data_IF_444850836246
#
_entry.id   IF_444850836246
#
_cell.length_a   1.000
_cell.length_b   1.000
_cell.length_c   1.000
_cell.angle_alpha   90.00
_cell.angle_beta   90.00
_cell.angle_gamma   90.00
#
_symmetry.space_group_name_H-M   'P 1'
#
loop_
_entity.id
_entity.type
_entity.pdbx_description
1 polymer ?
#
# COMPACT_ATOMS: atom_id res chain seq x y z
N UNK A 1 -7.70 1.85 7.66
CA UNK A 1 -8.10 2.34 8.57
C UNK A 1 -8.39 3.82 9.96
N UNK A 2 -7.13 4.17 9.87
CA UNK A 2 -6.05 5.27 10.75
C UNK A 2 -7.13 6.40 10.55
N UNK A 3 -6.94 6.98 8.82
CA UNK A 3 -7.66 7.95 8.42
C UNK A 3 -9.08 7.62 8.50
N UNK A 4 -10.20 6.60 8.93
CA UNK A 4 -11.34 6.70 9.58
C UNK A 4 -11.64 7.86 11.04
N UNK A 5 -10.53 6.80 11.74
CA UNK A 5 -10.46 6.81 12.49
C UNK A 5 -9.84 8.43 13.17
N UNK A 6 -9.45 8.85 12.56
CA UNK A 6 -9.22 10.82 12.49
C UNK A 6 -10.51 11.51 12.19
N UNK A 7 -11.35 10.61 10.89
CA UNK A 7 -12.22 11.55 10.59
C UNK A 7 -13.25 11.46 11.69
N UNK A 8 -13.86 10.26 12.54
CA UNK A 8 -14.57 9.66 13.49
C UNK A 8 -14.35 11.10 14.77
N UNK A 9 -12.84 10.86 15.00
CA UNK A 9 -12.51 12.26 16.00
C UNK A 9 -12.87 13.39 15.84
N UNK A 10 -12.21 13.59 14.60
CA UNK A 10 -12.76 15.41 14.36
C UNK A 10 -14.45 15.51 14.23
N UNK A 11 -14.92 14.54 13.65
CA UNK A 11 -16.43 14.72 13.58
C UNK A 11 -17.43 15.04 15.68
N UNK A 12 -16.69 14.14 16.19
CA UNK A 12 -16.79 14.04 17.77
C UNK A 12 -16.16 15.27 19.00
N UNK A 13 -15.24 15.71 18.21
CA UNK A 13 -14.55 17.08 18.88
C UNK A 13 -15.38 18.04 18.34
N UNK A 14 -15.70 18.47 17.57
CA UNK A 14 -16.81 19.24 16.35
C UNK A 14 -18.38 19.29 17.50
N UNK A 15 -18.51 18.15 17.70
CA UNK A 15 -20.16 17.87 18.06
C UNK A 15 -20.07 18.30 19.62
N UNK A 16 -18.72 17.98 20.23
CA UNK A 16 -18.45 18.76 21.74
C UNK A 16 -18.82 20.09 21.95
N UNK A 17 -17.59 20.74 21.02
CA UNK A 17 -17.71 22.11 21.05
C UNK A 17 -19.59 23.02 20.45
N UNK A 18 -20.45 22.09 19.88
CA UNK A 18 -21.14 22.59 19.64
C UNK A 18 -22.25 22.73 20.91
N UNK A 19 -22.10 21.25 21.31
CA UNK A 19 -22.69 21.08 22.70
C UNK A 19 -22.64 21.59 23.91
N UNK A 20 -21.16 22.28 23.86
CA UNK A 20 -20.75 23.46 24.72
C UNK A 20 -21.49 24.48 24.56
N UNK A 21 -21.69 25.40 23.15
CA UNK A 21 -22.37 26.36 23.27
C UNK A 21 -23.50 26.14 23.24
N UNK A 22 -24.81 25.19 23.39
CA UNK A 22 -25.97 25.05 24.02
C UNK A 22 -26.11 25.91 25.25
N UNK A 23 -26.91 26.77 24.81
CA UNK A 23 -27.92 28.16 26.25
C UNK A 23 -28.97 26.75 26.65
N UNK A 24 -28.67 26.95 28.22
CA UNK A 24 -29.53 26.39 28.85
C UNK A 24 -30.45 27.13 29.72
N UNK A 25 -30.39 28.22 29.34
CA UNK A 25 -31.19 29.34 29.66
C UNK A 25 -32.42 29.86 29.37
N UNK A 26 -33.49 29.99 29.83
CA UNK A 26 -35.30 29.98 29.61
C UNK A 26 -35.93 31.67 29.75
N UNK A 27 -35.85 32.59 29.30
CA UNK A 27 -36.52 33.92 29.91
C UNK A 27 -37.86 33.41 31.03
N UNK A 28 -37.77 34.24 31.84
CA UNK A 28 -38.38 34.25 32.67
C UNK A 28 -39.78 35.66 32.69
N UNK A 29 -41.09 35.25 32.74
CA UNK A 29 -41.80 36.88 32.63
C UNK A 29 -41.63 37.86 33.46
N UNK A 30 -41.00 37.72 34.33
CA UNK A 30 -40.41 39.14 35.27
C UNK A 30 -39.07 39.39 35.11
N UNK A 31 -38.45 39.29 33.45
CA UNK A 31 -37.53 39.83 33.01
C UNK A 31 -35.66 39.28 33.80
N UNK A 32 -35.97 37.83 34.33
CA UNK A 32 -34.72 37.15 34.56
C UNK A 32 -34.67 36.14 33.93
N UNK A 33 -32.95 35.23 33.74
CA UNK A 33 -33.01 34.32 33.18
C UNK A 33 -32.68 33.10 34.21
N UNK A 34 -33.45 32.08 33.83
CA UNK A 34 -33.60 30.79 34.66
C UNK A 34 -33.00 29.51 33.73
N UNK A 35 -32.51 28.85 34.58
CA UNK A 35 -31.15 27.60 33.86
C UNK A 35 -32.38 26.61 33.97
N UNK A 36 -32.73 25.98 32.86
CA UNK A 36 -33.76 24.84 32.46
C UNK A 36 -32.88 23.51 33.07
N UNK A 37 -33.39 22.77 33.96
CA UNK A 37 -32.87 21.41 33.73
C UNK A 37 -32.79 20.47 32.96
N UNK A 38 -33.98 20.69 32.46
CA UNK A 38 -34.17 19.63 30.90
C UNK A 38 -33.02 20.37 29.93
N UNK A 39 -32.81 21.24 29.54
CA UNK A 39 -31.71 21.88 28.42
C UNK A 39 -30.44 21.39 29.12
N UNK A 40 -30.46 21.76 30.21
CA UNK A 40 -29.02 21.07 31.36
C UNK A 40 -28.77 19.66 31.13
N UNK A 41 -29.72 19.30 31.27
CA UNK A 41 -29.79 17.69 31.01
C UNK A 41 -29.48 17.32 29.45
N UNK A 42 -30.28 18.20 28.68
CA UNK A 42 -29.84 17.81 27.24
C UNK A 42 -28.20 18.08 26.68
N UNK A 43 -27.97 19.30 27.89
CA UNK A 43 -26.35 19.81 26.93
C UNK A 43 -25.41 18.69 27.37
N UNK A 44 -25.19 18.36 28.73
CA UNK A 44 -25.04 16.69 29.35
C UNK A 44 -24.85 15.76 28.45
N UNK A 45 -26.32 14.91 27.84
CA UNK A 45 -26.17 14.06 27.31
C UNK A 45 -25.20 14.50 26.01
N UNK A 46 -25.56 15.59 25.43
CA UNK A 46 -24.98 15.90 24.19
C UNK A 46 -23.49 15.53 24.90
N UNK A 47 -23.19 16.04 25.70
CA UNK A 47 -21.32 15.97 25.94
C UNK A 47 -21.05 14.74 25.64
N UNK A 48 -21.30 13.59 26.48
CA UNK A 48 -21.58 12.04 26.74
C UNK A 48 -21.59 11.57 25.53
N UNK A 49 -22.45 12.04 24.78
CA UNK A 49 -22.12 10.71 23.43
C UNK A 49 -21.28 11.66 22.46
N UNK A 50 -20.96 12.88 22.84
CA UNK A 50 -19.75 13.30 21.72
C UNK A 50 -18.55 12.74 22.46
N UNK A 51 -18.43 12.74 23.66
CA UNK A 51 -17.23 12.40 24.49
C UNK A 51 -16.71 10.79 24.38
N UNK A 52 -17.76 9.51 23.74
CA UNK A 52 -17.76 8.41 23.77
C UNK A 52 -17.26 8.27 22.59
N UNK A 53 -18.05 8.86 21.23
CA UNK A 53 -17.67 9.20 19.89
C UNK A 53 -15.84 9.49 20.09
N UNK A 54 -15.47 10.37 20.19
CA UNK A 54 -14.19 10.78 20.78
C UNK A 54 -12.92 9.85 21.16
N UNK A 55 -13.95 8.47 22.18
CA UNK A 55 -13.05 7.61 22.90
C UNK A 55 -12.93 6.75 22.01
N UNK A 56 -13.89 6.07 21.39
CA UNK A 56 -14.09 5.07 19.95
C UNK A 56 -13.29 5.39 18.85
N UNK A 57 -13.29 7.08 18.21
CA UNK A 57 -12.29 7.56 17.40
C UNK A 57 -11.16 7.56 17.88
N UNK A 58 -10.43 7.68 18.95
CA UNK A 58 -9.06 7.47 19.59
C UNK A 58 -8.36 5.87 19.56
N UNK A 59 -9.76 5.25 20.26
CA UNK A 59 -9.14 3.48 20.16
C UNK A 59 -9.02 2.99 18.66
N UNK A 60 -10.18 3.35 17.54
CA UNK A 60 -9.88 2.71 16.18
C UNK A 60 -8.64 3.52 15.83
N UNK A 61 -8.05 4.36 16.23
CA UNK A 61 -6.96 5.29 15.06
C UNK A 61 -5.53 4.74 15.86
N UNK A 62 -5.65 4.55 17.31
CA UNK A 62 -4.31 3.73 18.09
C UNK A 62 -4.24 2.31 18.13
N UNK A 63 -5.21 2.10 18.24
CA UNK A 63 -5.13 0.18 18.28
C UNK A 63 -5.31 -0.63 16.68
N UNK A 64 -5.65 0.31 15.77
CA UNK A 64 -6.14 -0.79 14.56
C UNK A 64 -4.60 -0.77 13.62
N UNK A 65 -4.63 -1.93 13.83
CA UNK A 65 -3.74 -2.09 13.10
C UNK A 65 -4.14 -2.80 11.45
N UNK A 66 -3.25 -2.77 10.02
CA UNK A 66 -4.39 -2.99 8.97
C UNK A 66 -4.36 -4.84 9.40
N UNK A 67 -5.88 -4.67 9.16
CA UNK A 67 -6.43 -6.66 8.89
C UNK A 67 -5.55 -7.21 7.48
N UNK A 68 -4.42 -7.62 7.84
CA UNK A 68 -3.95 -8.32 6.54
C UNK A 68 -4.67 -8.50 5.44
N UNK A 69 -4.77 -7.97 4.20
CA UNK A 69 -5.57 -8.64 3.41
C UNK A 69 -5.01 -10.12 2.87
N UNK A 70 -6.34 -11.39 3.40
CA UNK A 70 -6.13 -12.42 2.89
C UNK A 70 -6.01 -12.40 1.42
N UNK A 71 -4.71 -12.96 0.43
CA UNK A 71 -4.69 -13.05 -0.56
C UNK A 71 -4.59 -14.82 -0.91
N UNK A 72 -6.04 -14.54 -2.02
CA UNK A 72 -6.37 -15.78 -2.38
C UNK A 72 -5.64 -16.07 -3.57
N UNK A 73 -5.09 -17.64 -3.69
CA UNK A 73 -4.02 -18.19 -4.57
C UNK A 73 -4.89 -19.25 -5.08
N UNK A 74 -5.00 -19.49 -6.12
CA UNK A 74 -5.20 -20.83 -6.83
C UNK A 74 -4.45 -22.65 -6.17
N UNK A 75 -4.55 -23.50 -5.86
CA UNK A 75 -3.43 -24.49 -5.65
C UNK A 75 -3.40 -25.08 -6.55
N UNK A 76 -1.42 -25.41 -6.55
CA UNK A 76 -1.49 -25.79 -8.25
C UNK A 76 -1.10 -26.96 -8.43
N UNK A 77 -2.10 -27.90 -7.89
CA UNK A 77 -1.95 -29.53 -7.49
C UNK A 77 -3.60 -29.63 -8.28
N UNK A 78 -4.38 -28.73 -7.02
CA UNK A 78 -5.55 -29.16 -7.48
C UNK A 78 -6.73 -28.21 -8.01
N UNK A 79 -5.89 -26.97 -8.65
CA UNK A 79 -6.70 -25.37 -9.03
C UNK A 79 -7.98 -24.37 -7.83
N UNK A 80 -7.93 -25.48 -6.71
CA UNK A 80 -8.94 -24.87 -6.01
C UNK A 80 -8.60 -23.52 -4.97
N UNK A 81 -9.48 -22.94 -4.22
CA UNK A 81 -8.59 -21.26 -3.29
C UNK A 81 -8.12 -21.76 -2.28
N UNK A 82 -7.31 -21.12 -2.44
CA UNK A 82 -6.35 -21.38 -0.90
C UNK A 82 -6.00 -20.23 -0.37
N UNK A 83 -5.46 -20.32 0.85
CA UNK A 83 -5.01 -18.72 1.62
C UNK A 83 -3.69 -18.82 1.02
N UNK A 84 -2.96 -17.72 0.26
CA UNK A 84 -1.78 -17.31 0.21
C UNK A 84 -0.83 -18.05 0.79
N UNK A 85 -1.02 -18.06 2.39
CA UNK A 85 -0.16 -18.27 3.26
C UNK A 85 0.04 -19.98 4.19
N UNK A 86 -0.94 -20.67 3.38
CA UNK A 86 -0.71 -22.34 3.32
C UNK A 86 -0.43 -23.09 3.21
N UNK A 87 0.16 -24.00 4.20
CA UNK A 87 1.49 -24.53 3.69
C UNK A 87 0.82 -25.64 3.30
N UNK A 88 -0.72 -26.46 3.38
CA UNK A 88 -1.14 -27.29 2.83
C UNK A 88 -1.79 -26.72 2.63
N UNK A 89 -2.67 -27.73 1.30
CA UNK A 89 -4.44 -27.61 0.70
C UNK A 89 -5.18 -28.50 1.46
N UNK A 90 -6.45 -27.61 1.58
CA UNK A 90 -7.32 -27.86 2.81
C UNK A 90 -8.25 -29.45 1.93
N UNK A 91 -7.94 -29.32 0.45
CA UNK A 91 -8.85 -30.04 -0.53
C UNK A 91 -8.13 -31.42 -1.30
N UNK A 92 -6.83 -30.89 -1.48
CA UNK A 92 -5.78 -32.01 -1.69
C UNK A 92 -4.82 -32.72 -1.17
N UNK A 93 -4.55 -32.21 0.10
CA UNK A 93 -3.74 -32.36 0.82
C UNK A 93 -1.92 -32.76 0.37
N UNK A 94 -1.66 -31.61 -0.57
CA UNK A 94 -0.48 -31.38 -1.01
C UNK A 94 -0.05 -30.22 -0.24
N UNK A 95 1.84 -30.62 -0.16
CA UNK A 95 2.30 -29.37 0.47
C UNK A 95 2.53 -28.19 -0.46
N UNK A 96 1.91 -26.99 -0.33
CA UNK A 96 1.87 -25.91 -1.11
C UNK A 96 3.02 -25.03 -0.43
N UNK A 97 3.93 -25.44 0.65
CA UNK A 97 4.89 -24.23 0.96
C UNK A 97 5.74 -23.30 0.09
N UNK A 98 6.40 -24.13 -0.53
CA UNK A 98 7.12 -23.57 -1.74
C UNK A 98 6.93 -22.77 -2.56
N UNK A 99 5.28 -23.06 -3.31
CA UNK A 99 4.83 -21.85 -3.85
C UNK A 99 4.08 -20.87 -3.32
N UNK A 100 3.90 -20.76 -2.19
CA UNK A 100 2.97 -19.90 -1.15
C UNK A 100 3.96 -18.72 -0.75
N UNK A 101 5.30 -19.21 -0.67
CA UNK A 101 5.77 -18.32 0.33
C UNK A 101 6.72 -17.58 -0.27
N UNK A 102 7.33 -17.40 -1.88
CA UNK A 102 7.77 -16.45 -2.71
C UNK A 102 6.64 -15.13 -2.83
N UNK A 103 6.43 -14.50 -1.67
CA UNK A 103 6.32 -13.07 -1.89
C UNK A 103 7.43 -12.46 -1.77
N UNK A 104 8.43 -12.67 -3.17
CA UNK A 104 9.46 -11.70 -3.45
C UNK A 104 8.26 -10.46 -4.11
N UNK A 105 8.61 -9.06 -4.31
CA UNK A 105 8.34 -8.40 -5.52
C UNK A 105 8.74 -9.02 -6.69
N UNK A 106 7.87 -8.91 -7.79
CA UNK A 106 8.25 -9.18 -9.41
C UNK A 106 9.96 -9.36 -9.31
N UNK A 107 10.60 -10.63 -9.58
CA UNK A 107 11.86 -10.52 -9.63
C UNK A 107 12.33 -10.87 -10.77
N UNK A 108 13.11 -10.01 -11.48
CA UNK A 108 13.41 -9.82 -13.10
C UNK A 108 15.27 -10.58 -12.81
N UNK A 109 15.32 -11.85 -13.02
CA UNK A 109 15.94 -12.79 -13.16
C UNK A 109 17.02 -12.39 -11.69
N UNK A 110 16.05 -12.32 -10.87
CA UNK A 110 17.02 -12.56 -9.41
C UNK A 110 16.88 -11.06 -8.65
N UNK A 111 16.87 -10.03 -9.48
CA UNK A 111 16.49 -8.82 -8.81
C UNK A 111 15.39 -7.99 -8.28
N UNK A 112 14.84 -7.46 -7.25
CA UNK A 112 13.66 -6.52 -6.71
C UNK A 112 13.26 -5.41 -7.54
N UNK A 113 12.39 -5.11 -7.95
CA UNK A 113 12.13 -3.55 -8.29
C UNK A 113 12.66 -2.56 -7.44
N UNK A 114 12.89 -2.86 -6.12
CA UNK A 114 13.57 -2.20 -4.76
C UNK A 114 14.58 -1.78 -5.09
N UNK A 115 15.37 -2.51 -5.55
CA UNK A 115 16.75 -2.53 -6.15
C UNK A 115 17.47 -1.78 -6.90
N UNK A 116 16.43 -1.60 -8.05
CA UNK A 116 16.50 -0.56 -9.14
C UNK A 116 16.02 1.01 -9.20
N UNK A 117 15.90 1.41 -7.69
CA UNK A 117 15.61 2.29 -7.31
C UNK A 117 16.63 2.86 -6.46
N UNK A 118 17.25 3.65 -6.60
CA UNK A 118 18.18 3.93 -5.73
C UNK A 118 17.55 6.07 -5.42
N UNK A 119 17.79 5.96 -3.44
CA UNK A 119 17.79 7.80 -3.09
C UNK A 119 19.23 8.13 -3.02
N UNK A 120 19.23 9.53 -3.89
CA UNK A 120 20.48 10.14 -4.16
C UNK A 120 20.92 10.58 -2.66
N UNK A 121 21.87 11.38 -2.38
CA UNK A 121 22.01 12.54 -1.28
C UNK A 121 21.17 13.54 -1.54
N UNK A 122 20.50 13.95 -2.24
CA UNK A 122 19.91 14.81 -2.64
C UNK A 122 18.01 14.50 -2.25
N UNK A 123 18.01 13.29 -2.10
CA UNK A 123 16.29 13.22 -2.29
C UNK A 123 15.55 12.44 -3.49
N UNK A 124 16.73 12.96 -4.28
CA UNK A 124 16.18 12.43 -6.17
C UNK A 124 16.04 10.89 -5.78
N UNK A 125 14.93 10.16 -6.36
CA UNK A 125 15.24 8.60 -7.29
C UNK A 125 16.01 8.41 -8.18
N UNK A 126 16.71 7.66 -8.41
CA UNK A 126 17.85 7.43 -9.34
C UNK A 126 17.74 6.00 -9.54
N UNK A 127 18.02 5.88 -11.12
CA UNK A 127 17.74 4.19 -11.44
C UNK A 127 19.81 3.77 -10.85
N UNK A 128 19.34 2.14 -10.39
CA UNK A 128 20.49 1.60 -9.76
C UNK A 128 21.21 0.86 -11.29
N UNK A 129 21.70 1.69 -11.89
CA UNK A 129 22.32 1.32 -13.15
C UNK A 129 23.60 -0.34 -13.23
N UNK A 130 23.73 -0.32 -11.99
CA UNK A 130 24.54 -1.74 -12.11
C UNK A 130 23.70 -3.26 -11.75
N UNK A 131 22.55 -2.65 -11.00
CA UNK A 131 21.25 -3.83 -11.68
C UNK A 131 21.10 -3.67 -12.64
N UNK A 132 20.63 -2.54 -13.52
CA UNK A 132 20.27 -2.88 -15.06
C UNK A 132 21.59 -3.84 -15.48
N UNK A 133 22.85 -3.22 -15.47
CA UNK A 133 23.82 -4.15 -16.35
C UNK A 133 23.51 -5.73 -15.79
N UNK A 134 23.68 -6.02 -14.83
CA UNK A 134 22.95 -6.81 -14.18
C UNK A 134 21.96 -7.99 -14.78
N UNK A 135 20.89 -7.57 -15.01
CA UNK A 135 19.64 -7.92 -15.64
C UNK A 135 19.94 -7.98 -17.28
N UNK A 136 20.35 -7.37 -17.56
CA UNK A 136 21.06 -7.09 -19.20
C UNK A 136 21.76 -8.74 -19.53
N UNK A 137 22.76 -8.68 -18.28
CA UNK A 137 23.61 -10.14 -18.63
C UNK A 137 23.12 -11.34 -18.66
N UNK A 138 21.93 -11.07 -17.68
CA UNK A 138 21.18 -12.49 -17.13
C UNK A 138 20.42 -12.79 -18.59
N UNK A 139 19.69 -11.56 -19.01
CA UNK A 139 18.99 -11.46 -20.52
C UNK A 139 19.40 -12.08 -21.60
N UNK A 140 20.88 -11.23 -21.71
CA UNK A 140 22.23 -12.05 -22.98
C UNK A 140 22.20 -13.63 -22.57
N UNK A 141 22.38 -13.90 -21.30
CA UNK A 141 23.19 -15.24 -20.83
C UNK A 141 21.60 -16.40 -21.78
N UNK A 142 20.24 -16.02 -21.64
CA UNK A 142 19.27 -16.91 -21.71
C UNK A 142 19.37 -16.32 -23.24
N UNK A 143 19.91 -15.79 -23.88
CA UNK A 143 19.68 -15.57 -25.34
C UNK A 143 20.86 -14.99 -26.00
N UNK A 144 21.65 -16.08 -26.26
CA UNK A 144 23.29 -15.08 -26.70
C UNK A 144 23.43 -14.93 -28.01
N UNK A 145 22.07 -15.45 -28.81
CA UNK A 145 22.70 -15.48 -30.13
C UNK A 145 21.37 -14.52 -30.68
N UNK A 146 20.78 -13.25 -29.82
CA UNK A 146 19.85 -12.99 -30.33
C UNK A 146 19.86 -11.73 -30.34
N UNK A 147 19.58 -10.61 -31.12
CA UNK A 147 19.59 -8.80 -31.32
C UNK A 147 18.91 -8.42 -29.82
N UNK A 148 19.44 -7.14 -29.45
CA UNK A 148 19.12 -6.67 -28.68
C UNK A 148 17.38 -6.42 -28.60
N UNK A 149 17.13 -6.31 -29.48
CA UNK A 149 15.62 -5.66 -30.07
C UNK A 149 14.78 -7.29 -29.99
N UNK A 150 15.07 -8.01 -30.26
CA UNK A 150 14.69 -9.54 -29.81
C UNK A 150 14.72 -9.79 -28.21
N UNK A 151 15.52 -9.67 -27.36
CA UNK A 151 15.87 -10.05 -26.58
C UNK A 151 14.37 -9.19 -25.03
N UNK A 152 14.91 -7.66 -26.07
CA UNK A 152 13.75 -6.98 -25.12
C UNK A 152 12.05 -7.34 -25.65
N UNK A 153 12.04 -7.91 -26.84
CA UNK A 153 10.87 -7.83 -27.28
C UNK A 153 10.07 -9.37 -26.30
N UNK A 154 11.08 -10.34 -26.35
CA UNK A 154 10.61 -11.71 -25.37
C UNK A 154 10.12 -11.74 -24.05
N UNK A 155 11.41 -10.71 -23.60
CA UNK A 155 11.31 -9.96 -21.90
C UNK A 155 10.49 -8.84 -22.13
N UNK A 156 9.80 -8.26 -23.05
CA UNK A 156 8.80 -7.21 -22.89
C UNK A 156 7.50 -7.54 -21.38
N UNK A 157 6.94 -8.45 -20.84
CA UNK A 157 6.29 -8.59 -19.99
C UNK A 157 6.90 -8.48 -18.40
N UNK A 158 8.04 -8.69 -18.16
CA UNK A 158 9.09 -8.67 -17.21
C UNK A 158 9.44 -7.18 -16.82
N UNK A 159 9.70 -6.21 -18.16
CA UNK A 159 10.17 -5.28 -18.53
C UNK A 159 9.01 -4.30 -17.89
N UNK A 160 8.02 -4.36 -18.59
CA UNK A 160 6.65 -3.60 -18.19
C UNK A 160 6.43 -3.48 -16.88
N UNK A 161 6.31 -4.71 -16.09
CA UNK A 161 6.19 -5.15 -15.20
C UNK A 161 6.92 -4.65 -14.11
N UNK A 162 8.55 -4.13 -14.65
CA UNK A 162 9.38 -3.25 -14.10
C UNK A 162 8.68 -1.48 -13.74
N UNK A 163 8.45 -1.13 -14.87
CA UNK A 163 8.15 0.25 -15.21
C UNK A 163 7.00 0.78 -14.50
N UNK A 164 6.35 -0.93 -14.17
CA UNK A 164 4.85 -0.06 -13.65
C UNK A 164 5.20 0.56 -11.76
N UNK A 165 6.21 -0.11 -11.21
CA UNK A 165 6.93 0.68 -9.93
C UNK A 165 7.42 1.69 -10.04
N UNK A 166 7.75 1.96 -11.30
CA UNK A 166 8.43 3.48 -11.09
C UNK A 166 7.61 4.47 -12.03
N UNK A 167 8.15 5.74 -12.36
CA UNK A 167 7.68 6.81 -12.78
C UNK A 167 7.52 7.29 -14.18
N UNK A 168 6.94 7.58 -14.55
CA UNK A 168 7.37 7.40 -16.33
C UNK A 168 8.27 7.78 -16.97
N UNK A 169 8.88 9.43 -16.36
CA UNK A 169 10.19 9.47 -16.81
C UNK A 169 11.51 8.12 -16.65
N UNK A 170 11.78 7.65 -15.54
CA UNK A 170 12.47 6.67 -15.25
C UNK A 170 12.15 5.19 -15.74
N UNK A 171 11.28 5.26 -16.01
CA UNK A 171 10.70 3.92 -16.83
C UNK A 171 11.34 3.75 -18.35
N UNK A 172 11.21 5.53 -19.12
CA UNK A 172 11.83 5.30 -20.55
C UNK A 172 13.67 5.39 -20.17
N UNK A 173 14.09 6.11 -19.28
CA UNK A 173 15.35 5.96 -19.00
C UNK A 173 15.62 4.53 -18.65
N UNK A 174 15.37 3.45 -18.00
CA UNK A 174 15.88 2.65 -17.75
C UNK A 174 15.44 1.27 -19.12
N UNK A 175 14.44 1.59 -19.75
CA UNK A 175 14.38 0.56 -21.33
C UNK A 175 15.62 1.49 -22.29
N UNK A 176 16.28 2.88 -22.11
CA UNK A 176 17.23 3.08 -23.21
C UNK A 176 18.45 2.38 -22.17
N UNK A 177 18.61 2.57 -21.11
CA UNK A 177 19.66 2.05 -20.63
C UNK A 177 20.06 0.89 -20.57
N UNK A 178 18.85 -0.76 -20.57
CA UNK A 178 18.94 -1.62 -20.56
C UNK A 178 18.90 -1.82 -21.90
N UNK A 179 18.48 -1.68 -23.29
CA UNK A 179 19.37 -1.57 -24.38
C UNK A 179 20.61 -1.31 -24.81
N UNK A 180 20.89 -0.23 -24.19
CA UNK A 180 22.68 0.28 -24.63
C UNK A 180 23.16 -0.86 -23.66
N UNK A 181 22.90 -1.73 -22.97
CA UNK A 181 23.88 -2.41 -22.49
C UNK A 181 23.77 -3.72 -22.98
N UNK A 182 22.42 -4.35 -23.34
CA UNK A 182 22.40 -5.11 -24.41
C UNK A 182 23.54 -5.26 -25.62
N UNK A 183 22.96 -3.86 -26.61
CA UNK A 183 24.07 -3.82 -27.10
C UNK A 183 25.31 -4.14 -27.10
N UNK A 184 26.13 -3.38 -25.95
CA UNK A 184 27.15 -2.97 -25.74
C UNK A 184 27.87 -4.77 -25.53
N UNK A 185 27.13 -5.69 -24.62
CA UNK A 185 27.29 -6.92 -24.37
C UNK A 185 27.69 -7.65 -25.87
N UNK A 186 26.79 -7.35 -26.56
CA UNK A 186 26.95 -8.33 -28.00
C UNK A 186 28.18 -7.96 -28.63
N UNK A 187 28.88 -6.26 -28.30
CA UNK A 187 29.64 -5.85 -29.42
C UNK A 187 31.16 -6.22 -28.98
N UNK A 188 30.85 -6.61 -27.56
CA UNK A 188 32.61 -7.20 -26.86
C UNK A 188 32.46 -8.82 -26.99
N UNK A 189 31.91 -9.53 -28.05
CA UNK A 189 32.08 -10.77 -27.88
C UNK A 189 32.34 -10.89 -29.60
#
# INVERSE_FOLDING_TARGET
MRNIGFLILAVGVIWVLVALNIDTSVATGYGGRVNNIGLMANKQNQIIIGGIVIVCGLIISVFCKSIPSYKIVKCPFCAEDINRDALKCKHCGSDVSEHSSKSELPKAHGHSASELVITNSDGKKDLNLSVVSEIAMKMHLEMPNNKALSVMVTNAPIISMLKETMDKQMGMDFESHLESELVRIKSKK
#
